data_IF_128549612799
#
_entry.id   IF_128549612799
#
_cell.length_a   1.000
_cell.length_b   1.000
_cell.length_c   1.000
_cell.angle_alpha   90.00
_cell.angle_beta   90.00
_cell.angle_gamma   90.00
#
_symmetry.space_group_name_H-M   'P 1'
#
loop_
_entity.id
_entity.type
_entity.pdbx_description
1 polymer ?
#
# COMPACT_ATOMS: atom_id res chain seq x y z
N UNK A 1 -6.51 21.68 18.90
CA UNK A 1 -6.26 22.53 17.62
C UNK A 1 -6.99 21.61 16.58
N UNK A 2 -8.00 22.17 15.82
CA UNK A 2 -9.24 21.10 14.67
C UNK A 2 -8.24 21.66 13.94
N UNK A 3 -7.39 20.36 12.59
CA UNK A 3 -6.84 20.44 11.49
C UNK A 3 -7.82 20.00 10.43
N UNK A 4 -8.35 20.58 9.51
CA UNK A 4 -8.58 20.02 8.05
C UNK A 4 -7.56 18.94 7.22
N UNK A 5 -7.64 17.38 6.93
CA UNK A 5 -6.86 17.37 6.14
C UNK A 5 -7.03 17.78 4.48
N UNK A 6 -5.89 18.07 4.10
CA UNK A 6 -5.56 18.63 2.20
C UNK A 6 -6.10 17.45 1.39
N UNK A 7 -6.05 16.14 1.79
CA UNK A 7 -6.08 14.70 1.03
C UNK A 7 -7.59 14.49 1.09
N UNK A 8 -8.50 14.70 1.98
CA UNK A 8 -9.26 14.14 2.39
C UNK A 8 -10.84 14.99 3.06
N UNK A 9 -10.13 15.97 2.96
CA UNK A 9 -11.72 17.02 3.94
C UNK A 9 -11.73 16.88 5.20
N UNK A 10 -11.57 15.37 5.81
CA UNK A 10 -11.30 14.86 7.36
C UNK A 10 -11.10 15.71 8.18
N UNK A 11 -11.94 16.84 9.02
CA UNK A 11 -11.38 17.34 10.32
C UNK A 11 -11.40 16.41 11.30
N UNK A 12 -10.39 16.67 12.23
CA UNK A 12 -9.59 16.29 13.74
C UNK A 12 -9.07 16.77 14.03
N UNK A 13 -9.11 16.50 15.79
CA UNK A 13 -8.31 17.21 16.69
C UNK A 13 -7.01 16.98 16.92
N UNK A 14 -6.22 17.65 17.10
CA UNK A 14 -4.24 17.36 17.37
C UNK A 14 -3.86 18.47 18.29
N UNK A 15 -3.05 17.77 19.09
CA UNK A 15 -2.30 18.30 20.00
C UNK A 15 -2.01 19.98 19.29
N UNK A 16 -1.69 21.18 20.36
CA UNK A 16 -0.86 22.39 19.36
C UNK A 16 0.63 22.09 19.57
N UNK A 17 1.05 21.36 20.64
CA UNK A 17 2.66 20.95 20.44
C UNK A 17 2.90 20.46 18.77
N UNK A 18 2.12 19.83 18.28
CA UNK A 18 2.38 18.91 16.94
C UNK A 18 2.75 19.89 15.81
N UNK A 19 3.75 19.97 15.04
CA UNK A 19 3.93 20.64 13.60
C UNK A 19 3.78 19.96 12.39
N UNK A 20 3.52 18.30 12.62
CA UNK A 20 3.45 17.37 11.62
C UNK A 20 1.83 16.21 11.64
N UNK A 21 1.09 16.10 11.18
CA UNK A 21 -0.16 15.73 11.27
C UNK A 21 0.02 14.37 10.36
N UNK A 22 -0.58 13.40 10.81
CA UNK A 22 -0.87 12.16 9.67
C UNK A 22 -2.45 12.29 10.05
N UNK A 23 -2.85 12.45 9.01
CA UNK A 23 -4.39 12.22 8.86
C UNK A 23 -4.94 10.97 9.22
N UNK A 24 -5.61 10.50 10.54
CA UNK A 24 -6.22 8.95 11.04
C UNK A 24 -7.44 8.71 10.13
N UNK A 25 -7.10 9.45 8.87
CA UNK A 25 -8.11 8.50 7.51
C UNK A 25 -7.63 8.18 6.46
N UNK A 26 -6.61 9.34 5.74
CA UNK A 26 -6.20 8.46 4.90
C UNK A 26 -4.86 8.72 4.89
N UNK A 27 -4.40 8.98 6.36
CA UNK A 27 -2.81 8.19 5.97
C UNK A 27 -2.17 9.67 5.49
N UNK A 28 -2.32 10.68 5.27
CA UNK A 28 -1.40 11.52 4.66
C UNK A 28 -0.85 12.18 5.71
N UNK A 29 0.41 12.34 5.25
CA UNK A 29 1.15 13.20 6.11
C UNK A 29 1.43 14.97 5.86
N UNK A 30 1.37 15.64 6.54
CA UNK A 30 1.23 17.38 5.97
C UNK A 30 2.04 18.03 7.15
N UNK A 31 2.87 18.88 7.01
CA UNK A 31 3.47 20.01 8.01
C UNK A 31 4.98 20.37 7.84
N UNK A 32 5.42 20.31 8.58
CA UNK A 32 7.35 20.70 8.71
C UNK A 32 7.71 19.65 7.89
N UNK A 33 7.84 18.72 8.94
CA UNK A 33 8.31 17.78 7.78
C UNK A 33 7.49 16.33 7.00
N UNK A 34 6.65 17.03 6.59
CA UNK A 34 5.80 16.61 5.05
C UNK A 34 6.68 16.41 3.81
N UNK A 35 7.35 16.95 4.21
CA UNK A 35 8.98 16.62 2.62
C UNK A 35 10.04 15.61 3.02
N UNK A 36 9.38 15.12 4.59
CA UNK A 36 10.56 13.88 4.26
C UNK A 36 9.26 12.34 3.97
N UNK A 37 9.83 11.94 2.69
CA UNK A 37 9.04 10.95 1.90
C UNK A 37 9.27 9.93 2.47
N UNK A 38 9.94 9.66 3.68
CA UNK A 38 10.90 8.18 3.84
C UNK A 38 9.89 8.04 5.49
N UNK A 39 9.58 7.09 4.68
CA UNK A 39 8.43 5.76 6.45
C UNK A 39 9.29 4.78 6.69
N UNK A 40 8.97 4.40 8.05
CA UNK A 40 8.71 2.60 7.95
C UNK A 40 7.40 2.59 8.97
N UNK A 41 7.04 1.06 8.71
CA UNK A 41 6.43 0.62 9.92
C UNK A 41 6.84 -0.12 11.19
N UNK A 42 6.66 -0.02 12.40
CA UNK A 42 7.04 -0.31 13.53
C UNK A 42 6.96 -2.27 13.35
N UNK A 43 7.46 -2.30 13.66
CA UNK A 43 7.30 -4.33 14.19
C UNK A 43 6.19 -4.49 15.42
N UNK A 44 5.17 -5.25 14.81
CA UNK A 44 4.46 -5.92 15.98
C UNK A 44 5.14 -6.13 16.93
N UNK A 45 4.41 -6.31 18.70
CA UNK A 45 5.35 -6.50 19.54
C UNK A 45 4.69 -8.07 19.73
N UNK A 46 3.89 -8.57 18.94
CA UNK A 46 3.10 -10.12 18.87
C UNK A 46 3.88 -11.07 18.20
N UNK A 47 4.32 -12.27 19.15
CA UNK A 47 4.80 -13.20 18.08
C UNK A 47 4.45 -13.51 16.92
N UNK A 48 5.64 -13.72 16.13
CA UNK A 48 4.62 -13.60 14.43
C UNK A 48 4.19 -15.48 14.10
N UNK A 49 5.04 -16.22 15.03
CA UNK A 49 5.28 -17.73 14.84
C UNK A 49 3.27 -18.20 15.03
N UNK A 50 3.28 -17.28 16.39
CA UNK A 50 1.94 -17.42 17.22
C UNK A 50 0.99 -17.02 15.94
N UNK A 51 1.33 -16.00 15.95
CA UNK A 51 -0.27 -15.39 14.44
C UNK A 51 -0.54 -16.63 13.80
N UNK A 52 0.87 -16.99 12.62
CA UNK A 52 0.69 -18.34 11.98
C UNK A 52 0.19 -19.76 12.31
N UNK A 53 0.60 -20.13 13.45
CA UNK A 53 0.05 -20.68 13.70
C UNK A 53 -1.37 -20.25 14.75
N UNK A 54 -1.88 -19.74 14.40
CA UNK A 54 -3.34 -19.37 15.25
C UNK A 54 -4.31 -19.06 13.95
N UNK A 55 -3.43 -18.74 12.87
CA UNK A 55 -4.41 -18.84 11.59
C UNK A 55 -4.09 -20.21 11.06
N UNK A 56 -3.54 -20.91 10.72
CA UNK A 56 -2.97 -22.67 10.38
C UNK A 56 -4.13 -23.49 11.15
N UNK A 57 -4.55 -23.43 12.64
CA UNK A 57 -5.29 -23.98 13.19
C UNK A 57 -6.81 -23.84 13.16
N UNK A 58 -7.24 -23.11 12.32
CA UNK A 58 -8.29 -22.49 11.86
C UNK A 58 -8.87 -23.04 10.44
N UNK A 59 -7.76 -23.41 9.44
CA UNK A 59 -8.12 -24.15 8.40
C UNK A 59 -8.69 -25.84 8.60
N UNK A 60 -9.43 -25.96 7.23
CA UNK A 60 -10.04 -27.64 7.52
C UNK A 60 -8.80 -28.10 6.90
N UNK A 61 -8.54 -29.43 7.52
CA UNK A 61 -7.59 -30.43 7.30
C UNK A 61 -6.17 -30.21 7.88
N UNK A 62 -6.34 -29.14 8.90
CA UNK A 62 -5.11 -29.18 9.97
C UNK A 62 -4.83 -30.08 10.83
N UNK A 63 -3.75 -31.08 11.14
CA UNK A 63 -3.48 -31.77 12.41
C UNK A 63 -3.52 -31.23 13.57
N UNK A 64 -4.58 -31.54 14.44
CA UNK A 64 -4.99 -31.15 15.79
C UNK A 64 -3.96 -30.82 16.73
N UNK A 65 -2.77 -31.63 16.26
CA UNK A 65 -1.85 -31.15 17.52
C UNK A 65 -0.20 -30.79 16.52
N UNK A 66 -0.90 -29.58 15.42
CA UNK A 66 0.46 -29.15 14.50
C UNK A 66 1.20 -27.79 15.96
N UNK A 67 -0.08 -27.51 17.13
CA UNK A 67 1.03 -26.42 17.74
C UNK A 67 2.32 -26.99 18.55
N UNK A 68 1.74 -28.47 18.41
CA UNK A 68 2.60 -29.13 19.35
C UNK A 68 3.97 -30.55 18.14
N UNK A 69 3.52 -30.64 17.18
CA UNK A 69 4.34 -30.78 16.22
C UNK A 69 5.45 -30.22 15.23
N UNK A 70 5.03 -29.07 15.06
CA UNK A 70 5.40 -27.89 14.50
C UNK A 70 6.26 -27.05 15.36
N UNK A 71 7.54 -26.69 14.88
CA UNK A 71 8.55 -25.91 15.27
C UNK A 71 9.37 -25.09 14.45
N UNK A 72 9.47 -23.32 15.10
CA UNK A 72 10.09 -22.89 13.73
C UNK A 72 11.59 -22.76 13.77
N UNK A 73 11.93 -22.96 12.98
CA UNK A 73 13.36 -23.17 12.24
C UNK A 73 14.10 -21.98 12.38
N UNK A 74 13.30 -21.42 11.29
CA UNK A 74 14.03 -19.85 10.55
C UNK A 74 13.40 -19.11 10.82
N UNK A 75 13.60 -17.81 11.53
CA UNK A 75 13.14 -16.36 11.49
C UNK A 75 13.86 -15.39 10.99
N UNK A 76 13.66 -14.94 10.01
CA UNK A 76 14.22 -13.84 9.29
C UNK A 76 13.47 -12.53 9.54
N UNK A 77 13.87 -10.78 10.38
CA UNK A 77 12.90 -10.15 9.55
C UNK A 77 13.36 -9.07 8.48
N UNK A 78 13.04 -9.00 7.93
CA UNK A 78 12.94 -8.03 6.67
C UNK A 78 12.22 -6.75 6.51
N UNK A 79 12.80 -5.34 6.01
CA UNK A 79 12.68 -4.45 6.28
C UNK A 79 12.28 -4.29 4.77
N UNK A 80 11.57 -4.39 3.91
CA UNK A 80 11.13 -4.07 2.23
C UNK A 80 10.89 -2.80 1.79
N UNK A 81 11.40 -2.00 0.74
CA UNK A 81 11.01 -0.56 0.44
C UNK A 81 9.59 -1.21 -0.44
N UNK A 82 8.83 0.34 -0.33
CA UNK A 82 7.68 -0.15 -1.28
C UNK A 82 7.43 1.33 -1.29
N UNK A 83 6.89 2.11 -2.68
CA UNK A 83 6.60 3.32 -3.46
C UNK A 83 5.35 3.30 -3.04
N UNK A 84 4.43 3.82 -2.11
CA UNK A 84 3.37 4.53 -2.12
C UNK A 84 2.33 5.89 -2.45
N UNK A 85 1.67 4.97 -3.42
CA UNK A 85 0.68 6.13 -4.16
C UNK A 85 -0.99 6.03 -3.77
N UNK A 86 -1.29 7.18 -3.98
CA UNK A 86 -3.12 7.50 -3.91
C UNK A 86 -3.03 7.49 -5.49
N UNK A 87 -4.17 7.06 -6.13
CA UNK A 87 -4.30 6.80 -7.52
C UNK A 87 -5.56 7.14 -7.61
N UNK A 88 -6.21 8.04 -8.13
CA UNK A 88 -7.54 8.71 -9.05
C UNK A 88 -7.49 8.51 -9.94
N UNK A 89 -8.56 7.56 -11.04
CA UNK A 89 -8.24 7.99 -12.52
C UNK A 89 -10.52 7.91 -12.64
N UNK A 90 -10.26 8.87 -13.65
CA UNK A 90 -11.29 8.81 -14.27
C UNK A 90 -11.40 8.48 -15.99
N UNK A 91 -12.32 7.47 -16.34
CA UNK A 91 -12.06 7.39 -17.78
C UNK A 91 -13.53 7.31 -18.78
N UNK A 92 -13.64 7.58 -19.88
CA UNK A 92 -15.17 7.40 -20.25
C UNK A 92 -14.82 6.33 -21.56
N UNK A 93 -15.55 5.43 -21.96
CA UNK A 93 -15.68 4.13 -22.87
C UNK A 93 -16.88 4.71 -23.84
N UNK A 94 -16.86 4.20 -25.06
CA UNK A 94 -18.31 4.36 -26.14
C UNK A 94 -18.67 2.89 -25.80
N UNK A 95 -19.35 2.75 -25.81
CA UNK A 95 -20.32 1.49 -25.54
C UNK A 95 -21.47 1.03 -26.39
N UNK A 96 -21.17 -0.45 -27.60
CA UNK A 96 -22.31 -0.54 -27.93
C UNK A 96 -23.58 -0.42 -27.81
N UNK A 97 -24.67 -0.24 -28.07
CA UNK A 97 -26.25 0.04 -27.05
C UNK A 97 -26.38 0.53 -26.19
N UNK A 98 -25.14 1.15 -25.23
CA UNK A 98 -25.55 1.77 -24.30
C UNK A 98 -24.90 3.64 -24.22
N UNK A 99 -24.33 3.70 -25.43
CA UNK A 99 -23.27 4.89 -25.59
C UNK A 99 -22.02 5.07 -24.48
N UNK A 100 -22.05 6.60 -24.26
CA UNK A 100 -20.63 6.68 -23.29
C UNK A 100 -21.21 6.48 -21.74
N UNK A 101 -19.90 5.82 -21.46
CA UNK A 101 -20.01 4.75 -20.16
C UNK A 101 -18.86 5.38 -19.27
N UNK A 102 -18.73 5.55 -18.20
CA UNK A 102 -17.86 6.01 -17.06
C UNK A 102 -16.94 4.48 -16.24
N UNK A 103 -16.19 4.56 -16.20
CA UNK A 103 -15.25 4.01 -14.62
C UNK A 103 -14.52 5.19 -14.64
N UNK A 104 -14.41 5.03 -12.98
CA UNK A 104 -13.98 5.43 -11.97
C UNK A 104 -13.38 4.64 -10.85
N UNK A 105 -11.66 5.06 -10.22
CA UNK A 105 -10.91 4.40 -9.80
C UNK A 105 -10.39 5.15 -8.63
N UNK A 106 -10.69 4.41 -7.49
CA UNK A 106 -9.73 5.09 -6.58
C UNK A 106 -9.42 4.42 -4.87
N UNK A 107 -8.06 4.49 -5.44
CA UNK A 107 -7.12 3.30 -4.85
C UNK A 107 -5.78 3.85 -4.25
N UNK A 108 -5.40 3.18 -2.73
CA UNK A 108 -4.23 3.20 -2.34
C UNK A 108 -3.41 1.95 -3.09
N UNK A 109 -2.32 1.91 -3.55
CA UNK A 109 -1.40 0.80 -3.72
C UNK A 109 0.04 1.21 -3.70
N UNK A 110 0.66 0.13 -3.54
CA UNK A 110 1.93 0.08 -2.92
C UNK A 110 2.78 -0.67 -4.38
N UNK A 111 4.18 -0.17 -4.67
CA UNK A 111 4.74 -1.03 -5.56
C UNK A 111 6.16 -1.13 -4.79
N UNK A 112 5.87 -2.69 -4.43
CA UNK A 112 7.01 -3.06 -3.84
C UNK A 112 8.65 -2.94 -4.32
N UNK A 113 9.64 -2.04 -3.79
CA UNK A 113 10.74 -1.66 -4.78
C UNK A 113 12.10 -2.24 -4.40
N UNK A 114 11.72 -3.94 -4.77
CA UNK A 114 12.89 -4.82 -4.70
C UNK A 114 12.43 -6.30 -5.52
N UNK A 115 13.03 -6.47 -6.08
CA UNK A 115 12.57 -8.01 -7.14
C UNK A 115 12.25 -9.01 -6.65
N UNK A 116 13.58 -9.21 -5.75
CA UNK A 116 13.07 -10.68 -4.99
C UNK A 116 11.31 -10.70 -3.99
N UNK A 117 10.85 -9.40 -3.74
CA UNK A 117 10.11 -9.67 -2.90
C UNK A 117 8.44 -9.15 -3.76
N UNK A 118 8.99 -8.82 -4.77
CA UNK A 118 7.61 -7.67 -5.88
C UNK A 118 6.80 -9.41 -6.19
N UNK A 119 7.36 -10.38 -6.78
CA UNK A 119 6.66 -11.46 -7.13
C UNK A 119 6.13 -11.87 -5.53
N UNK A 120 5.78 -11.72 -4.67
CA UNK A 120 5.56 -12.53 -3.46
C UNK A 120 5.03 -11.06 -2.99
N UNK A 121 4.98 -10.00 -3.50
CA UNK A 121 3.95 -9.12 -2.25
C UNK A 121 3.40 -8.40 -3.33
N UNK A 122 3.19 -8.79 -4.74
CA UNK A 122 2.79 -7.82 -5.90
C UNK A 122 1.19 -6.92 -5.35
N UNK A 123 0.02 -8.15 -4.65
CA UNK A 123 -1.30 -7.48 -4.69
C UNK A 123 -1.15 -7.46 -3.08
N UNK A 124 -0.28 -7.38 -2.51
CA UNK A 124 -0.58 -7.10 -0.99
C UNK A 124 -1.07 -5.91 -0.54
N UNK A 125 -2.04 -5.79 0.50
CA UNK A 125 -2.86 -4.61 0.20
C UNK A 125 -1.52 -3.91 2.03
N UNK A 126 -0.85 -2.94 1.23
CA UNK A 126 -0.06 -2.53 2.51
C UNK A 126 -0.93 -1.23 3.08
N UNK A 127 -0.72 -1.66 5.02
CA UNK A 127 -1.74 -0.82 5.24
C UNK A 127 -0.64 0.50 5.40
N UNK A 128 -1.34 2.02 5.35
CA UNK A 128 -1.20 3.39 4.87
C UNK A 128 -0.98 4.15 6.72
N UNK A 129 -1.71 3.88 7.48
CA UNK A 129 -2.19 4.13 8.60
C UNK A 129 -0.69 3.61 9.64
N UNK A 130 -0.35 4.22 10.65
CA UNK A 130 0.15 3.91 11.48
C UNK A 130 2.43 3.93 11.48
N UNK A 131 2.27 4.06 10.02
CA UNK A 131 3.76 4.84 9.39
C UNK A 131 4.22 5.35 10.26
N UNK A 132 5.65 5.52 10.45
CA UNK A 132 6.63 6.38 11.18
C UNK A 132 7.58 7.38 10.56
N UNK A 133 7.94 8.61 11.00
CA UNK A 133 9.04 8.82 9.79
C UNK A 133 10.40 7.88 9.71
N UNK A 134 10.87 7.55 8.71
CA UNK A 134 11.88 6.58 8.91
C UNK A 134 13.33 7.48 9.90
N UNK A 135 13.90 6.35 10.31
CA UNK A 135 15.15 6.19 11.51
C UNK A 135 16.20 5.54 11.30
N UNK A 136 17.51 5.80 11.18
CA UNK A 136 18.64 5.04 11.17
C UNK A 136 19.10 3.71 11.33
N UNK A 137 18.26 3.64 12.77
CA UNK A 137 17.86 2.32 14.11
C UNK A 137 17.09 1.05 13.07
N UNK A 138 16.46 1.58 12.09
CA UNK A 138 15.84 0.51 11.84
C UNK A 138 16.58 -0.39 10.77
N UNK A 139 17.56 0.17 10.39
CA UNK A 139 18.66 -0.77 9.61
C UNK A 139 19.20 -1.88 10.02
N UNK A 140 19.46 -1.26 11.49
CA UNK A 140 20.13 -2.36 12.61
C UNK A 140 18.90 -3.75 12.79
N UNK A 141 17.35 -3.42 13.25
CA UNK A 141 16.76 -3.94 13.26
C UNK A 141 16.29 -5.66 12.92
N UNK A 142 17.20 -5.71 11.46
CA UNK A 142 16.92 -6.94 10.42
C UNK A 142 17.47 -6.79 8.97
N UNK A 143 17.24 -7.68 8.53
CA UNK A 143 17.77 -6.96 7.04
C UNK A 143 17.40 -5.99 6.47
N UNK A 144 17.49 -4.90 6.00
CA UNK A 144 17.15 -3.75 5.12
C UNK A 144 17.56 -3.59 3.77
N UNK A 145 16.42 -3.48 3.17
CA UNK A 145 16.50 -3.68 1.96
C UNK A 145 16.35 -2.41 1.23
N UNK A 146 17.12 -1.79 0.53
CA UNK A 146 17.34 -0.60 -0.35
C UNK A 146 16.03 -0.76 -1.95
N UNK A 147 15.76 0.54 -1.94
CA UNK A 147 14.74 0.05 -3.16
C UNK A 147 16.15 0.02 -4.38
N UNK A 148 15.33 -0.99 -5.38
CA UNK A 148 16.42 -1.26 -6.37
C UNK A 148 16.40 -1.08 -7.59
N UNK A 149 15.19 -0.35 -7.76
CA UNK A 149 15.04 0.94 -8.89
C UNK A 149 13.97 2.23 -8.35
N UNK A 150 14.07 3.10 -8.81
CA UNK A 150 13.91 4.68 -8.71
C UNK A 150 11.79 4.86 -8.69
N UNK A 151 11.61 5.83 -7.83
CA UNK A 151 10.35 6.03 -8.07
C UNK A 151 9.75 6.27 -9.41
N UNK A 152 10.49 6.80 -9.67
CA UNK A 152 10.10 7.45 -11.19
C UNK A 152 9.70 5.54 -12.46
N UNK A 153 10.72 4.58 -12.23
CA UNK A 153 10.40 3.42 -12.59
C UNK A 153 8.76 3.04 -11.99
N UNK A 154 8.83 3.27 -10.57
CA UNK A 154 7.65 3.06 -9.77
C UNK A 154 6.14 3.56 -10.59
N UNK A 155 6.26 4.79 -10.49
CA UNK A 155 5.43 5.40 -10.93
C UNK A 155 4.87 5.22 -12.47
N UNK A 156 5.65 4.98 -13.34
CA UNK A 156 5.04 4.02 -15.13
C UNK A 156 4.42 2.76 -14.60
N UNK A 157 4.70 2.12 -13.76
CA UNK A 157 4.72 0.53 -13.41
C UNK A 157 2.53 1.01 -12.60
N UNK A 158 2.73 1.96 -12.27
CA UNK A 158 1.56 2.27 -11.37
C UNK A 158 0.67 2.89 -12.43
N UNK A 159 1.02 3.94 -13.07
CA UNK A 159 0.52 4.55 -14.31
C UNK A 159 -0.58 3.26 -14.71
N UNK A 160 0.36 2.45 -15.48
CA UNK A 160 0.14 1.37 -16.50
C UNK A 160 -1.06 0.24 -15.75
N UNK A 161 -1.03 0.07 -14.68
CA UNK A 161 -1.81 -0.24 -13.68
C UNK A 161 -2.84 0.56 -13.51
N UNK A 162 -3.29 1.50 -13.81
CA UNK A 162 -4.26 2.59 -13.35
C UNK A 162 -5.15 2.62 -14.34
N UNK A 163 -4.93 2.52 -15.48
CA UNK A 163 -5.20 2.25 -16.67
C UNK A 163 -5.79 0.78 -17.25
N UNK A 164 -5.20 -0.23 -16.54
CA UNK A 164 -5.89 -1.48 -16.84
C UNK A 164 -6.79 -1.25 -15.55
N UNK A 165 -6.48 -1.32 -14.34
CA UNK A 165 -8.24 -0.92 -13.76
C UNK A 165 -9.49 -0.02 -13.83
N UNK A 166 -9.07 0.75 -14.61
CA UNK A 166 -10.46 1.33 -15.38
C UNK A 166 -10.73 1.14 -16.73
N UNK A 167 -9.86 0.01 -17.53
CA UNK A 167 -10.31 -0.60 -18.68
C UNK A 167 -11.46 -1.81 -18.16
N UNK A 168 -10.68 -2.39 -16.81
CA UNK A 168 -11.58 -3.53 -16.34
C UNK A 168 -12.80 -3.01 -16.03
N UNK A 169 -12.97 -1.90 -15.23
CA UNK A 169 -14.09 -1.69 -14.77
C UNK A 169 -14.72 -1.16 -16.23
N UNK A 170 -14.91 -0.04 -16.76
CA UNK A 170 -15.14 -0.10 -18.23
C UNK A 170 -15.71 -1.79 -18.94
N UNK A 171 -14.64 -2.58 -18.78
CA UNK A 171 -15.26 -3.79 -19.54
C UNK A 171 -16.22 -4.45 -18.71
N UNK A 172 -16.32 -4.54 -17.33
CA UNK A 172 -17.40 -4.95 -16.75
C UNK A 172 -18.76 -4.28 -17.37
N UNK A 173 -18.85 -2.87 -17.18
CA UNK A 173 -19.79 -2.14 -17.76
C UNK A 173 -20.40 -2.83 -19.10
N UNK A 174 -19.76 -2.68 -20.04
CA UNK A 174 -19.66 -2.67 -21.30
C UNK A 174 -19.24 -4.27 -21.92
N UNK A 175 -19.81 -4.69 -22.65
CA UNK A 175 -19.13 -5.87 -23.27
C UNK A 175 -18.11 -5.69 -24.65
N UNK A 176 -18.57 -4.56 -25.32
CA UNK A 176 -17.78 -3.89 -26.46
C UNK A 176 -17.46 -2.69 -26.35
N UNK A 177 -15.98 -2.03 -25.74
CA UNK A 177 -15.41 -0.81 -26.18
C UNK A 177 -14.92 -0.44 -26.86
N UNK A 178 -15.62 0.31 -28.15
CA UNK A 178 -15.22 1.13 -29.22
C UNK A 178 -13.83 1.86 -29.65
N UNK A 179 -14.02 3.05 -28.04
CA UNK A 179 -13.22 4.37 -27.93
C UNK A 179 -13.25 4.73 -26.36
N UNK A 180 -12.06 4.73 -26.27
CA UNK A 180 -12.32 5.26 -24.70
C UNK A 180 -10.79 6.81 -24.72
N UNK A 181 -11.49 7.68 -23.57
CA UNK A 181 -11.03 8.88 -23.77
C UNK A 181 -10.84 9.16 -21.56
N UNK A 182 -9.59 9.10 -21.43
CA UNK A 182 -8.84 9.69 -20.02
C UNK A 182 -9.63 10.93 -20.29
N UNK A 183 -10.49 11.31 -18.78
CA UNK A 183 -11.21 12.82 -18.16
C UNK A 183 -10.13 13.39 -16.95
N UNK A 184 -9.84 12.22 -16.60
CA UNK A 184 -8.67 12.56 -15.18
C UNK A 184 -7.56 11.16 -14.68
N UNK A 185 -6.39 11.63 -14.38
CA UNK A 185 -5.56 11.00 -13.79
C UNK A 185 -4.96 12.08 -13.15
N UNK A 186 -4.84 11.50 -11.82
CA UNK A 186 -4.28 11.77 -10.57
C UNK A 186 -3.45 10.58 -9.89
N UNK A 187 -1.63 10.78 -10.13
CA UNK A 187 -1.12 9.85 -9.84
C UNK A 187 -0.16 10.74 -8.73
N UNK A 188 -0.77 10.46 -7.01
CA UNK A 188 -0.17 11.57 -5.56
C UNK A 188 0.99 10.48 -5.44
N UNK A 189 2.27 10.77 -5.48
CA UNK A 189 3.40 9.91 -4.40
C UNK A 189 3.07 10.42 -3.03
N UNK A 190 3.08 9.33 -2.06
CA UNK A 190 2.94 9.34 -0.76
C UNK A 190 4.22 9.27 -0.04
N UNK A 191 4.74 8.49 -0.04
CA UNK A 191 6.46 8.50 0.08
C UNK A 191 6.69 6.39 -0.20
N UNK A 192 8.06 6.94 0.36
CA UNK A 192 8.73 5.30 0.43
C UNK A 192 8.72 5.17 1.67
N UNK A 193 8.21 3.99 2.03
CA UNK A 193 8.15 3.22 2.94
C UNK A 193 8.45 1.80 3.20
N UNK A 194 9.13 1.41 4.40
CA UNK A 194 9.52 0.30 4.65
C UNK A 194 8.57 -0.39 5.69
N UNK A 195 8.73 -1.82 4.91
CA UNK A 195 7.71 -2.73 5.84
C UNK A 195 8.03 -3.86 6.20
N UNK A 196 8.32 -4.21 7.58
CA UNK A 196 8.09 -5.19 8.30
C UNK A 196 8.02 -6.40 7.90
N UNK A 197 8.31 -7.75 7.18
CA UNK A 197 8.29 -8.86 6.66
C UNK A 197 8.69 -9.91 7.46
N UNK A 198 8.06 -10.55 8.22
CA UNK A 198 8.97 -12.35 8.48
C UNK A 198 8.93 -13.10 7.63
N UNK A 199 10.04 -13.48 6.96
CA UNK A 199 10.59 -14.52 5.92
C UNK A 199 10.84 -15.67 7.41
N UNK A 200 9.52 -16.63 7.39
CA UNK A 200 9.59 -18.11 8.55
C UNK A 200 9.63 -19.32 7.91
#
# INVERSE_FOLDING_TARGET
>A
MEVECPGCSAKFQVPQSLKTFTCPYCGLVFGERAREDHYYFPVMKIEPYAILLNFLRRQFGIPSDIASSSSLQVRQLHYIPVYFYYLHGRMIGRCDGKGWTEAEETVYRGVVASRFFRNILEDYPFPVRGKKFFRKEIMNMGVYHNPEFSELDARNSIEDMLYRMLNDELSRGCKNVSETRVEELKIDFRGLIHYPVYYI
#
